data_IF_072469608954
#
_entry.id   IF_072469608954
#
_cell.length_a   1.000
_cell.length_b   1.000
_cell.length_c   1.000
_cell.angle_alpha   90.00
_cell.angle_beta   90.00
_cell.angle_gamma   90.00
#
_symmetry.space_group_name_H-M   'P 1'
#
loop_
_entity.id
_entity.type
_entity.pdbx_description
1 polymer ?
#
# COMPACT_ATOMS: atom_id res chain seq x y z
N UNK A 1 9.35 -25.78 12.53
CA UNK A 1 9.33 -25.02 11.07
C UNK A 1 7.70 -24.01 11.51
N UNK A 2 7.97 -23.18 11.42
CA UNK A 2 6.70 -22.10 11.22
C UNK A 2 5.61 -22.66 10.19
N UNK A 3 4.65 -22.82 10.75
CA UNK A 3 3.14 -23.17 9.57
C UNK A 3 3.23 -21.49 8.47
N UNK A 4 2.83 -22.08 7.26
CA UNK A 4 2.39 -21.19 6.23
C UNK A 4 1.39 -20.39 6.66
N UNK A 5 0.56 -20.56 7.92
CA UNK A 5 0.25 -19.49 8.41
C UNK A 5 0.48 -18.84 9.20
N UNK A 6 1.21 -18.76 10.14
CA UNK A 6 2.27 -18.80 10.80
C UNK A 6 2.86 -17.65 10.44
N UNK A 7 3.84 -17.95 9.47
CA UNK A 7 4.58 -16.95 8.54
C UNK A 7 3.92 -15.96 7.77
N UNK A 8 2.84 -15.90 7.05
CA UNK A 8 1.92 -15.30 6.52
C UNK A 8 1.42 -13.96 7.71
N UNK A 9 1.05 -14.34 8.58
CA UNK A 9 0.65 -13.74 9.64
C UNK A 9 1.60 -12.72 10.29
N UNK A 10 2.69 -13.08 10.45
CA UNK A 10 3.91 -12.36 10.92
C UNK A 10 4.61 -11.41 9.82
N UNK A 11 4.31 -11.95 8.47
CA UNK A 11 5.04 -10.60 7.18
C UNK A 11 3.54 -9.78 7.38
N UNK A 12 2.11 -9.81 7.30
CA UNK A 12 1.37 -9.14 7.65
C UNK A 12 1.34 -8.27 8.38
N UNK A 13 1.72 -8.77 9.98
CA UNK A 13 1.89 -7.90 11.03
C UNK A 13 3.09 -6.61 10.06
N UNK A 14 4.28 -7.41 10.24
CA UNK A 14 5.16 -6.41 10.46
C UNK A 14 5.54 -5.84 9.02
N UNK A 15 4.29 -5.98 8.17
CA UNK A 15 4.65 -4.56 6.56
C UNK A 15 3.30 -3.87 7.08
N UNK A 16 2.23 -4.27 7.91
CA UNK A 16 1.43 -2.99 8.10
C UNK A 16 2.31 -1.92 9.47
N UNK A 17 2.74 -2.91 10.28
CA UNK A 17 3.51 -2.11 11.37
C UNK A 17 4.25 -0.66 11.00
N UNK A 18 5.16 -1.46 9.91
CA UNK A 18 5.96 -0.79 8.93
C UNK A 18 5.16 0.22 8.34
N UNK A 19 4.34 0.19 7.51
CA UNK A 19 3.50 1.25 7.03
C UNK A 19 2.61 2.50 8.04
N UNK A 20 2.35 2.06 8.98
CA UNK A 20 1.89 2.81 10.00
C UNK A 20 2.82 3.75 11.15
N UNK A 21 4.24 3.20 10.87
CA UNK A 21 5.00 3.52 11.48
C UNK A 21 5.23 5.35 10.49
N UNK A 22 5.47 4.70 9.37
CA UNK A 22 5.68 5.67 7.86
C UNK A 22 4.63 6.66 7.86
N UNK A 23 3.04 6.24 7.87
CA UNK A 23 2.25 7.10 8.13
C UNK A 23 2.29 8.50 9.68
N UNK A 24 2.25 7.68 10.56
CA UNK A 24 2.64 8.49 11.75
C UNK A 24 3.30 9.34 11.58
N UNK A 25 4.51 9.49 11.22
CA UNK A 25 5.36 10.59 10.51
C UNK A 25 5.10 11.81 9.51
N UNK A 26 4.30 11.15 9.35
CA UNK A 26 3.33 12.49 8.50
C UNK A 26 1.95 13.06 8.95
N UNK A 27 2.10 14.71 8.68
CA UNK A 27 0.92 15.40 9.05
C UNK A 27 -0.25 14.72 7.82
N UNK A 28 -1.65 15.03 8.34
CA UNK A 28 -2.20 15.63 7.39
C UNK A 28 -2.97 15.68 5.96
N UNK A 29 -1.31 17.20 6.04
CA UNK A 29 -1.77 17.71 4.39
C UNK A 29 -0.53 16.82 3.84
N UNK A 30 0.76 16.39 3.98
CA UNK A 30 0.85 15.26 3.60
C UNK A 30 0.27 14.24 2.84
N UNK A 31 -0.29 13.78 3.97
CA UNK A 31 -1.11 12.43 3.38
C UNK A 31 -2.24 12.65 2.27
N UNK A 32 -2.70 14.16 1.91
CA UNK A 32 -3.38 14.93 1.11
C UNK A 32 -3.06 15.02 -0.24
N UNK A 33 -1.42 15.45 -0.47
CA UNK A 33 -0.75 16.23 -1.47
C UNK A 33 -0.77 15.41 -2.41
N UNK A 34 -1.17 15.72 -3.83
CA UNK A 34 -1.07 15.67 -4.82
C UNK A 34 0.34 14.72 -5.22
N UNK A 35 0.02 13.57 -6.18
CA UNK A 35 1.77 13.47 -6.64
C UNK A 35 2.68 13.13 -5.76
N UNK A 36 2.39 13.06 -4.79
CA UNK A 36 3.26 12.60 -3.59
C UNK A 36 3.80 11.46 -3.67
N UNK A 37 3.25 10.26 -4.14
CA UNK A 37 3.65 9.15 -4.39
C UNK A 37 3.39 8.80 -5.84
N UNK A 38 4.24 8.80 -7.09
CA UNK A 38 4.38 8.53 -8.28
C UNK A 38 2.95 9.76 -8.63
N UNK A 39 2.11 9.25 -9.26
CA UNK A 39 0.61 10.28 -9.69
C UNK A 39 -0.35 10.54 -8.75
N UNK A 40 0.13 9.95 -7.53
CA UNK A 40 -1.11 9.54 -6.40
C UNK A 40 -0.79 10.37 -5.38
N UNK A 41 -1.27 10.59 -4.03
CA UNK A 41 -1.10 11.01 -2.87
C UNK A 41 -0.92 9.78 -2.17
N UNK A 42 -0.76 9.78 -0.32
CA UNK A 42 -0.68 8.97 0.05
C UNK A 42 -2.03 7.99 0.61
N UNK A 43 -3.08 9.33 0.72
CA UNK A 43 -4.17 8.69 0.99
C UNK A 43 -4.89 7.81 0.04
N UNK A 44 -4.55 8.15 -1.21
CA UNK A 44 -5.02 7.70 -2.46
C UNK A 44 -4.49 5.78 -2.35
N UNK A 45 -3.14 5.82 -2.25
CA UNK A 45 -2.73 4.52 -2.14
C UNK A 45 -3.63 4.18 -0.63
N UNK A 46 -3.80 3.86 0.42
CA UNK A 46 -4.35 3.65 1.87
C UNK A 46 -5.61 3.25 1.05
N UNK A 47 -6.65 3.52 -0.01
CA UNK A 47 -7.87 3.50 -0.55
C UNK A 47 -7.11 2.96 -1.35
N UNK A 48 -6.77 2.69 -2.36
CA UNK A 48 -6.45 1.48 -3.03
C UNK A 48 -5.71 0.28 -2.20
N UNK A 49 -5.04 0.47 -1.25
CA UNK A 49 -4.58 -0.75 -0.70
C UNK A 49 -6.46 -1.60 0.37
N UNK A 50 -6.76 -1.14 1.09
CA UNK A 50 -7.86 -0.82 1.67
C UNK A 50 -9.17 -1.89 0.41
N UNK A 51 -9.18 -0.88 -0.93
CA UNK A 51 -9.76 -1.21 -1.62
C UNK A 51 -9.74 -2.93 -1.74
N UNK A 52 -8.22 -3.30 -2.07
CA UNK A 52 -7.52 -4.89 -2.62
C UNK A 52 -7.79 -5.52 -1.37
N UNK A 53 -7.63 -5.09 -0.42
CA UNK A 53 -8.40 -6.31 0.94
C UNK A 53 -9.40 -6.53 1.19
N UNK A 54 -10.11 -5.18 0.57
CA UNK A 54 -11.63 -5.63 0.71
C UNK A 54 -12.48 -6.95 -0.38
N UNK A 55 -11.97 -6.56 -1.29
CA UNK A 55 -11.95 -7.90 -2.41
C UNK A 55 -11.17 -8.70 -2.02
N UNK A 56 -10.23 -9.06 -1.56
CA UNK A 56 -9.55 -10.34 -1.17
C UNK A 56 -10.86 -11.09 0.14
N UNK A 57 -11.06 -10.17 1.59
CA UNK A 57 -12.07 -10.79 2.14
C UNK A 57 -13.14 -11.56 1.52
N UNK A 58 -13.63 -10.78 0.33
CA UNK A 58 -15.19 -10.93 0.11
C UNK A 58 -14.52 -12.61 -0.95
N UNK A 59 -13.59 -12.60 -1.99
CA UNK A 59 -12.42 -13.42 -2.28
C UNK A 59 -12.74 -14.39 -1.47
N UNK A 60 -11.82 -14.76 0.22
CA UNK A 60 -11.56 -15.63 0.74
C UNK A 60 -12.80 -16.41 1.37
N UNK A 61 -13.91 -15.22 1.30
CA UNK A 61 -15.53 -15.99 2.11
C UNK A 61 -15.92 -16.67 0.43
N UNK A 62 -15.45 -16.37 -0.28
CA UNK A 62 -15.86 -17.07 -1.67
C UNK A 62 -15.44 -18.69 -1.75
N UNK A 63 -13.87 -18.45 -1.03
CA UNK A 63 -13.27 -19.78 -1.44
C UNK A 63 -13.57 -20.95 -0.34
N UNK A 64 -13.76 -20.59 0.57
CA UNK A 64 -13.71 -21.06 1.91
C UNK A 64 -15.52 -22.07 1.71
N UNK A 65 -16.21 -21.16 0.89
CA UNK A 65 -17.41 -21.26 0.19
C UNK A 65 -17.33 -22.94 -0.80
N UNK A 66 -16.47 -22.96 -1.33
CA UNK A 66 -15.73 -23.83 -2.49
C UNK A 66 -16.32 -22.95 -3.56
N UNK A 67 -16.17 -22.22 -3.77
CA UNK A 67 -16.78 -21.22 -4.80
C UNK A 67 -15.23 -20.14 -4.98
N UNK A 68 -15.11 -20.29 -6.55
CA UNK A 68 -14.29 -19.87 -7.63
C UNK A 68 -14.68 -17.90 -7.39
N UNK A 69 -13.32 -17.27 -6.76
CA UNK A 69 -13.59 -15.85 -6.76
C UNK A 69 -13.78 -15.13 -8.09
N UNK A 70 -14.99 -14.94 -8.46
CA UNK A 70 -14.82 -14.60 -9.94
C UNK A 70 -14.27 -12.82 -10.08
N UNK A 71 -14.95 -12.08 -8.96
CA UNK A 71 -14.52 -10.72 -9.28
C UNK A 71 -13.05 -10.22 -8.59
N UNK A 72 -12.38 -10.98 -8.06
CA UNK A 72 -11.48 -11.00 -7.10
C UNK A 72 -10.29 -10.98 -8.98
N UNK A 73 -10.66 -12.59 -9.16
CA UNK A 73 -9.50 -12.48 -10.61
C UNK A 73 -9.90 -11.78 -11.71
N UNK A 74 -11.19 -11.22 -12.17
CA UNK A 74 -11.34 -10.28 -13.00
C UNK A 74 -10.77 -8.97 -12.63
N UNK A 75 -10.73 -8.73 -11.51
CA UNK A 75 -9.73 -7.11 -11.21
C UNK A 75 -8.39 -7.63 -10.97
N UNK A 76 -7.65 -8.97 -10.79
CA UNK A 76 -6.84 -9.53 -11.03
C UNK A 76 -6.16 -9.50 -12.92
N UNK A 77 -7.22 -9.77 -13.41
CA UNK A 77 -6.49 -9.70 -15.10
C UNK A 77 -6.58 -7.79 -14.95
N UNK A 78 -7.22 -7.15 -14.69
CA UNK A 78 -7.53 -5.46 -15.15
C UNK A 78 -7.10 -4.56 -13.98
N UNK A 79 -5.48 -5.29 -13.39
CA UNK A 79 -5.42 -4.38 -12.01
C UNK A 79 -4.68 -2.64 -12.31
N UNK A 80 -5.16 -2.02 -13.67
CA UNK A 80 -4.68 -0.20 -13.97
C UNK A 80 -6.49 -0.26 -13.66
N UNK A 81 -7.60 -0.69 -14.26
CA UNK A 81 -8.75 -0.24 -14.55
C UNK A 81 -9.23 -0.60 -13.47
N UNK A 82 -9.35 -1.70 -12.47
CA UNK A 82 -9.55 -1.96 -10.42
C UNK A 82 -9.20 -0.50 -9.96
N UNK A 83 -8.07 -0.24 -9.98
CA UNK A 83 -6.99 1.14 -9.24
C UNK A 83 -7.65 1.90 -9.58
N UNK A 84 -8.09 2.35 -11.28
CA UNK A 84 -8.79 3.66 -11.92
C UNK A 84 -10.15 3.83 -11.16
N UNK A 85 -10.75 2.86 -10.91
CA UNK A 85 -11.88 2.73 -10.56
C UNK A 85 -12.37 3.04 -9.13
N UNK A 86 -11.76 2.23 -8.38
CA UNK A 86 -11.54 2.46 -6.66
C UNK A 86 -10.83 4.01 -6.33
N UNK A 87 -9.80 4.44 -7.37
CA UNK A 87 -9.82 5.90 -6.77
C UNK A 87 -10.94 7.19 -7.30
N UNK A 88 -11.77 6.85 -8.65
CA UNK A 88 -12.15 7.54 -8.91
C UNK A 88 -14.07 7.57 -7.53
N UNK A 89 -13.97 6.35 -7.12
CA UNK A 89 -14.75 5.94 -6.25
C UNK A 89 -14.05 6.72 -4.85
N UNK A 90 -13.75 6.67 -4.27
CA UNK A 90 -12.96 7.24 -3.03
C UNK A 90 -12.81 8.55 -3.19
N UNK A 91 -12.53 9.35 -4.39
CA UNK A 91 -12.17 11.08 -4.35
C UNK A 91 -12.79 11.64 -3.31
N UNK A 92 -12.00 12.38 -2.34
CA UNK A 92 -12.65 13.44 -1.53
C UNK A 92 -12.76 12.27 -0.57
N UNK A 93 -12.90 11.26 -0.29
CA UNK A 93 -12.68 10.48 0.99
C UNK A 93 -12.52 10.87 2.09
N UNK A 94 -13.03 11.07 3.35
CA UNK A 94 -12.15 11.76 4.82
C UNK A 94 -11.34 10.43 5.36
N UNK A 95 -9.74 10.69 5.55
CA UNK A 95 -8.98 10.98 6.23
C UNK A 95 -8.69 9.25 7.21
N UNK A 96 -10.43 10.14 8.30
CA UNK A 96 -10.25 9.54 9.20
C UNK A 96 -11.23 8.04 9.00
N UNK A 97 -12.10 8.11 7.92
CA UNK A 97 -12.89 6.95 7.63
C UNK A 97 -11.87 5.95 6.45
N UNK A 98 -10.76 6.56 6.15
CA UNK A 98 -9.51 5.31 5.49
C UNK A 98 -8.51 4.85 6.70
N UNK A 99 -8.49 5.50 8.01
CA UNK A 99 -8.11 5.19 8.80
C UNK A 99 -8.77 3.77 9.41
N UNK A 100 -9.96 4.51 9.94
CA UNK A 100 -10.95 3.51 10.85
C UNK A 100 -11.44 1.77 9.70
N UNK A 101 -10.98 2.27 8.50
CA UNK A 101 -11.29 1.23 7.55
C UNK A 101 -10.04 0.27 7.19
N UNK A 102 -8.96 0.92 7.10
CA UNK A 102 -7.49 -0.21 7.23
C UNK A 102 -7.09 -1.04 7.96
N UNK A 103 -7.13 -0.83 9.10
CA UNK A 103 -7.24 -2.05 10.04
C UNK A 103 -8.28 -3.08 10.25
N UNK A 104 -9.40 -2.79 9.84
CA UNK A 104 -10.73 -3.38 10.12
C UNK A 104 -10.53 -4.93 9.14
N UNK A 105 -10.36 -3.71 7.93
CA UNK A 105 -9.98 -5.19 6.68
C UNK A 105 -8.75 -5.98 6.74
N UNK A 106 -7.37 -5.25 7.79
CA UNK A 106 -6.59 -6.36 7.84
C UNK A 106 -7.02 -7.52 8.72
N UNK A 107 -7.98 -7.13 9.76
CA UNK A 107 -8.06 -8.11 10.79
C UNK A 107 -9.30 -8.88 10.14
N UNK A 108 -10.06 -8.69 9.50
CA UNK A 108 -10.75 -9.45 8.67
C UNK A 108 -9.79 -10.62 7.65
N UNK A 109 -8.87 -10.35 7.19
CA UNK A 109 -8.23 -11.18 6.68
C UNK A 109 -7.21 -11.88 6.96
N UNK A 110 -6.84 -11.92 8.52
CA UNK A 110 -6.31 -12.45 9.27
C UNK A 110 -7.43 -13.89 9.65
N UNK A 111 -8.08 -13.35 10.76
CA UNK A 111 -9.46 -14.55 10.96
C UNK A 111 -9.50 -14.98 10.15
N UNK A 112 -9.62 -14.81 8.26
CA UNK A 112 -9.90 -15.81 7.17
C UNK A 112 -8.98 -16.84 7.05
N UNK A 113 -7.42 -15.73 7.30
CA UNK A 113 -6.37 -17.04 6.90
C UNK A 113 -6.46 -18.59 8.47
N UNK A 114 -6.88 -18.30 9.48
CA UNK A 114 -7.15 -18.97 10.54
C UNK A 114 -7.95 -20.34 10.37
N UNK A 115 -9.19 -19.90 9.76
CA UNK A 115 -10.26 -21.32 8.48
C UNK A 115 -9.52 -21.94 7.74
N UNK A 116 -8.35 -21.35 6.77
CA UNK A 116 -7.92 -22.29 6.25
C UNK A 116 -6.83 -23.23 7.04
N UNK A 117 -7.12 -24.34 5.71
CA UNK A 117 -5.92 -25.54 6.67
C UNK A 117 -4.36 -25.23 5.66
N UNK A 118 -3.63 -25.89 6.33
CA UNK A 118 -2.16 -25.54 5.39
C UNK A 118 -2.21 -25.97 4.05
N UNK A 119 -2.52 -26.78 3.75
CA UNK A 119 -2.78 -27.63 2.76
C UNK A 119 -3.93 -26.21 1.40
N UNK A 120 -4.47 -26.14 1.87
CA UNK A 120 -5.49 -24.94 0.95
C UNK A 120 -4.34 -23.50 0.98
N UNK A 121 -3.93 -23.50 2.06
CA UNK A 121 -3.07 -21.94 1.07
C UNK A 121 -1.33 -22.24 0.84
N UNK A 122 -0.89 -23.22 1.33
CA UNK A 122 0.50 -23.47 1.14
C UNK A 122 0.57 -24.63 -0.67
N UNK A 123 -0.72 -25.31 -1.03
CA UNK A 123 -0.28 -26.68 -2.10
C UNK A 123 -0.22 -25.33 -3.42
N UNK A 124 0.23 -25.37 -4.12
CA UNK A 124 0.19 -25.03 -5.49
C UNK A 124 -0.22 -25.57 -6.41
N UNK A 125 -1.60 -24.69 -7.02
CA UNK A 125 -2.40 -25.79 -7.75
C UNK A 125 -3.57 -26.30 -7.16
N UNK A 126 -3.81 -25.97 -5.69
CA UNK A 126 -4.81 -26.59 -5.24
C UNK A 126 -6.05 -26.25 -5.52
N UNK A 127 -6.23 -25.10 -5.77
CA UNK A 127 -7.43 -24.63 -6.64
C UNK A 127 -6.71 -24.43 -7.99
N UNK A 128 -7.51 -24.97 -8.93
CA UNK A 128 -7.68 -25.11 -10.13
C UNK A 128 -7.05 -23.77 -11.26
N UNK A 129 -7.85 -22.59 -11.18
CA UNK A 129 -7.64 -21.68 -11.26
C UNK A 129 -6.78 -20.91 -10.84
N UNK A 130 -5.87 -21.27 -9.83
CA UNK A 130 -4.35 -20.49 -9.37
C UNK A 130 -3.76 -21.37 -10.34
N UNK A 131 -3.51 -22.10 -11.12
CA UNK A 131 -2.22 -22.73 -11.62
C UNK A 131 -1.37 -23.16 -10.72
N UNK A 132 -0.09 -22.27 -10.97
CA UNK A 132 1.09 -23.10 -10.58
C UNK A 132 1.51 -22.11 -9.19
N UNK A 133 0.25 -21.58 -8.69
CA UNK A 133 0.43 -20.51 -7.50
C UNK A 133 -0.57 -21.10 -6.12
N UNK A 134 -0.39 -20.85 -4.72
CA UNK A 134 -0.73 -21.05 -3.93
C UNK A 134 -1.63 -19.73 -3.74
N UNK A 135 -2.36 -20.07 -2.72
CA UNK A 135 -3.57 -19.19 -2.32
C UNK A 135 -2.51 -18.15 -1.61
N UNK A 136 -1.28 -18.12 -0.61
CA UNK A 136 -0.59 -17.74 0.17
C UNK A 136 -0.03 -16.91 -0.54
N UNK A 137 0.29 -17.23 -1.96
CA UNK A 137 1.03 -16.76 -2.76
C UNK A 137 0.44 -15.12 -3.43
N UNK A 138 -0.98 -15.53 -3.89
CA UNK A 138 -2.18 -14.59 -3.92
C UNK A 138 -2.36 -13.42 -2.87
N UNK A 139 -2.52 -13.91 -1.65
CA UNK A 139 -2.58 -12.91 -0.51
C UNK A 139 -1.55 -12.26 -0.15
N UNK A 140 -0.06 -12.93 -0.50
CA UNK A 140 0.90 -12.21 -0.45
C UNK A 140 0.93 -11.38 -1.26
N UNK A 141 0.65 -11.04 -2.30
CA UNK A 141 0.41 -10.56 -3.59
C UNK A 141 -0.44 -9.10 -3.65
N UNK A 142 -1.44 -9.17 -2.82
CA UNK A 142 -2.46 -8.57 -2.83
C UNK A 142 -2.33 -7.60 -1.74
N UNK A 143 -1.40 -8.26 -0.38
CA UNK A 143 -1.57 -7.79 0.86
C UNK A 143 0.08 -6.81 0.77
N UNK A 144 0.94 -7.68 1.40
CA UNK A 144 2.11 -7.54 1.71
C UNK A 144 3.54 -6.93 0.51
N UNK A 145 3.47 -7.65 -0.54
CA UNK A 145 3.83 -6.83 -2.11
C UNK A 145 3.51 -5.45 -1.98
N UNK A 146 2.24 -5.61 -2.44
CA UNK A 146 1.68 -3.94 -2.99
C UNK A 146 1.63 -2.69 -1.66
N UNK A 147 1.79 -3.46 -0.62
CA UNK A 147 2.16 -2.29 0.81
C UNK A 147 3.85 -1.57 0.34
N UNK A 148 4.47 -2.79 0.69
CA UNK A 148 5.80 -2.61 0.40
C UNK A 148 6.45 -2.01 -0.68
N UNK A 149 5.58 -2.28 -1.93
CA UNK A 149 5.98 -1.67 -2.83
C UNK A 149 6.29 -0.12 -2.65
N UNK A 150 5.41 0.51 -2.00
CA UNK A 150 4.68 2.08 -1.53
C UNK A 150 5.84 2.62 -0.69
N UNK A 151 6.16 1.85 0.61
CA UNK A 151 6.45 1.98 1.51
C UNK A 151 7.53 3.11 1.54
N UNK A 152 9.20 2.37 0.61
CA UNK A 152 10.07 3.51 0.43
C UNK A 152 9.52 4.66 0.34
N UNK A 153 8.51 5.05 -0.72
CA UNK A 153 7.82 6.26 -1.18
C UNK A 153 7.48 7.04 -0.01
N UNK A 154 6.67 6.35 0.96
CA UNK A 154 6.08 6.66 1.79
C UNK A 154 6.88 7.16 3.05
N UNK A 155 8.56 6.70 3.25
CA UNK A 155 9.35 6.97 4.10
C UNK A 155 9.62 7.51 4.38
N UNK A 156 10.44 8.10 2.10
CA UNK A 156 10.87 9.27 1.09
C UNK A 156 10.08 10.87 1.79
N UNK A 157 8.85 10.69 1.42
CA UNK A 157 7.81 11.58 1.84
C UNK A 157 8.40 12.03 3.40
N UNK A 158 7.97 11.46 4.00
CA UNK A 158 8.33 11.49 5.90
C UNK A 158 10.03 12.46 6.01
N UNK A 159 10.73 11.65 5.24
CA UNK A 159 12.20 12.70 6.01
C UNK A 159 11.83 13.81 4.77
N UNK A 160 11.44 14.21 4.00
CA UNK A 160 11.08 15.35 3.14
C UNK A 160 10.37 16.09 3.93
N UNK A 161 9.57 16.00 4.71
CA UNK A 161 8.69 16.76 5.43
C UNK A 161 9.12 17.49 6.38
N UNK A 162 10.34 16.39 7.28
CA UNK A 162 10.69 16.35 8.55
C UNK A 162 12.03 17.28 8.32
N UNK A 163 12.53 17.54 7.11
CA UNK A 163 13.83 18.00 6.61
C UNK A 163 13.48 19.80 7.19
N UNK A 164 14.06 20.30 7.85
CA UNK A 164 13.92 22.23 8.20
C UNK A 164 14.00 23.12 6.57
N UNK A 165 12.77 23.67 6.72
CA UNK A 165 12.87 24.73 5.41
C UNK A 165 14.13 25.69 5.32
N UNK A 166 15.13 25.58 6.26
CA UNK A 166 16.35 26.63 5.76
C UNK A 166 17.45 25.61 4.94
N UNK A 167 17.48 24.77 4.84
CA UNK A 167 18.38 24.15 3.86
C UNK A 167 18.18 23.82 2.10
N UNK A 168 17.00 24.48 2.33
CA UNK A 168 16.26 25.20 0.80
C UNK A 168 16.87 26.67 0.62
N UNK A 169 17.51 27.65 1.52
CA UNK A 169 17.23 29.02 1.14
C UNK A 169 19.32 29.39 0.94
N UNK A 170 20.04 28.57 0.56
CA UNK A 170 21.27 28.82 0.11
C UNK A 170 22.00 28.33 -1.00
N UNK A 171 21.43 29.33 -1.73
CA UNK A 171 22.06 29.77 -3.01
C UNK A 171 21.01 31.14 -4.04
N UNK A 172 21.64 32.48 -3.26
CA UNK A 172 21.02 33.34 -4.26
C UNK A 172 22.20 34.31 -3.36
N UNK A 173 23.48 34.36 -3.26
CA UNK A 173 24.40 35.50 -2.87
C UNK A 173 24.80 36.15 -4.39
N UNK A 174 24.23 36.99 -4.96
CA UNK A 174 24.93 37.44 -5.55
C UNK A 174 25.92 37.85 -6.08
N UNK A 175 26.97 37.44 -7.15
CA UNK A 175 28.46 36.98 -7.04
C UNK A 175 29.06 38.83 -7.39
N UNK A 176 29.11 38.89 -6.51
CA UNK A 176 29.89 40.27 -6.58
C UNK A 176 30.88 40.25 -7.28
N UNK A 177 30.98 40.89 -8.10
CA UNK A 177 31.95 41.09 -9.30
C UNK A 177 32.88 42.63 -8.19
N UNK A 178 34.24 42.28 -8.19
CA UNK A 178 34.99 43.94 -7.90
C UNK A 178 35.27 44.46 -9.39
N UNK A 179 34.70 45.50 -9.69
CA UNK A 179 34.93 46.26 -10.36
C UNK A 179 36.16 46.70 -11.54
N UNK A 180 35.93 47.13 -12.63
CA UNK A 180 36.64 47.18 -13.92
C UNK A 180 35.99 48.05 -13.94
N UNK A 181 36.80 49.40 -13.79
CA UNK A 181 36.49 50.85 -14.52
C UNK A 181 37.74 51.71 -14.23
N UNK A 182 38.03 52.13 -15.91
CA UNK A 182 39.26 52.96 -15.75
C UNK A 182 39.87 54.27 -15.95
N UNK A 183 41.28 54.61 -15.95
CA UNK A 183 41.35 55.80 -16.25
C UNK A 183 42.61 56.42 -15.10
N UNK A 184 43.27 57.11 -15.00
CA UNK A 184 44.89 57.78 -15.90
C UNK A 184 45.98 57.31 -15.77
#
# INVERSE_FOLDING_TARGET
MASTIEQLLDKLDSSRERLLIALDELPDEALLEPNTVRDWSVADLLVQQTAWESELVTGLMQISQGKKPVRLLAALDNVEEYGRLRYEENKGRDLDRIFDDLPQVRMQIEEWLEEFSEKQLSQKGHYAWLKNRSLADLITQLTIEHELRYLPLVQLLARQWQAPADDMMISLTPKDEPDDNFAN
#
